data_IF_727501366382
#
_entry.id   IF_727501366382
#
_cell.length_a   1.000
_cell.length_b   1.000
_cell.length_c   1.000
_cell.angle_alpha   90.00
_cell.angle_beta   90.00
_cell.angle_gamma   90.00
#
_symmetry.space_group_name_H-M   'P 1'
#
loop_
_entity.id
_entity.type
_entity.pdbx_description
1 polymer ?
#
# COMPACT_ATOMS: atom_id res chain seq x y z
N UNK A 1 13.51 -3.76 35.63
CA UNK A 1 12.92 -4.46 34.71
C UNK A 1 13.30 -3.80 33.25
N UNK A 2 14.50 -4.57 32.58
CA UNK A 2 14.87 -4.25 30.85
C UNK A 2 14.45 -4.19 30.15
N UNK A 3 13.89 -2.73 29.48
CA UNK A 3 12.69 -3.04 28.16
C UNK A 3 13.77 -3.81 27.32
N UNK A 4 13.39 -5.23 27.25
CA UNK A 4 14.07 -5.76 26.10
C UNK A 4 13.27 -4.94 24.79
N UNK A 5 14.26 -4.29 24.08
CA UNK A 5 14.07 -3.88 22.56
C UNK A 5 13.42 -4.78 22.11
N UNK A 6 11.94 -4.85 21.45
CA UNK A 6 11.44 -5.24 20.22
C UNK A 6 12.02 -5.19 19.10
N UNK A 7 12.93 -6.35 18.29
CA UNK A 7 13.35 -5.93 17.09
C UNK A 7 12.10 -6.03 16.48
N UNK A 8 11.58 -5.17 15.24
CA UNK A 8 10.45 -5.27 14.14
C UNK A 8 11.19 -5.65 13.33
N UNK A 9 11.00 -6.59 12.74
CA UNK A 9 11.21 -6.96 11.15
C UNK A 9 10.04 -5.99 10.57
N UNK A 10 10.96 -5.55 9.23
CA UNK A 10 10.35 -4.69 8.11
C UNK A 10 10.62 -5.20 6.99
N UNK A 11 9.56 -5.82 6.16
CA UNK A 11 9.58 -6.27 4.59
C UNK A 11 9.63 -4.97 3.81
N UNK A 12 10.22 -5.05 2.53
CA UNK A 12 10.06 -3.53 1.46
C UNK A 12 9.60 -4.39 0.23
N UNK A 13 8.89 -4.31 0.15
CA UNK A 13 7.85 -4.98 -1.19
C UNK A 13 7.80 -3.69 -2.67
N UNK A 14 7.86 -4.02 -3.72
CA UNK A 14 7.46 -2.87 -4.97
C UNK A 14 6.28 -3.52 -5.63
N UNK A 15 5.62 -2.43 -5.83
CA UNK A 15 3.93 -2.80 -6.20
C UNK A 15 4.48 -2.98 -7.67
N UNK A 16 4.31 -4.03 -8.55
CA UNK A 16 4.72 -4.05 -10.36
C UNK A 16 3.71 -3.02 -11.15
N UNK A 17 2.53 -2.16 -10.31
CA UNK A 17 2.02 -1.48 -11.79
C UNK A 17 2.38 0.09 -11.14
N UNK A 18 3.22 0.02 -10.08
CA UNK A 18 2.91 1.47 -9.21
C UNK A 18 4.53 1.83 -9.31
N UNK A 19 5.76 0.67 -9.48
CA UNK A 19 6.75 1.05 -9.04
C UNK A 19 6.82 1.53 -7.54
N UNK A 20 5.92 1.78 -7.34
CA UNK A 20 6.01 2.35 -5.46
C UNK A 20 6.75 1.04 -4.49
N UNK A 21 7.05 1.63 -3.46
CA UNK A 21 7.71 0.95 -2.29
C UNK A 21 7.27 0.72 -1.14
N UNK A 22 6.53 -0.02 -0.87
CA UNK A 22 6.13 -0.21 0.58
C UNK A 22 6.68 -1.05 1.47
N UNK A 23 6.60 -0.72 2.91
CA UNK A 23 6.89 -1.28 4.35
C UNK A 23 5.99 -2.27 5.11
N UNK A 24 6.13 -3.69 5.12
CA UNK A 24 5.58 -4.08 5.92
C UNK A 24 5.97 -4.86 6.69
N UNK A 25 5.10 -4.89 7.71
CA UNK A 25 5.82 -5.74 9.17
C UNK A 25 5.16 -7.46 9.05
N UNK A 26 4.85 -7.66 8.42
CA UNK A 26 3.93 -9.01 7.79
C UNK A 26 5.11 -9.40 6.46
N UNK A 27 5.60 -11.07 6.21
CA UNK A 27 6.05 -11.84 5.48
C UNK A 27 4.68 -11.57 3.88
N UNK A 28 5.09 -11.64 3.07
CA UNK A 28 4.10 -11.80 2.15
C UNK A 28 4.16 -12.70 1.40
N UNK A 29 3.34 -14.01 1.06
CA UNK A 29 3.67 -15.47 0.07
C UNK A 29 3.98 -14.70 -1.01
N UNK A 30 3.12 -13.99 -1.92
CA UNK A 30 2.97 -13.51 -3.26
C UNK A 30 3.55 -12.01 -3.49
N UNK A 31 4.47 -11.89 -3.91
CA UNK A 31 5.08 -10.78 -4.36
C UNK A 31 4.50 -9.88 -5.29
N UNK A 32 4.00 -11.07 -6.03
CA UNK A 32 3.60 -9.87 -7.86
C UNK A 32 2.11 -10.03 -7.73
N UNK A 33 1.44 -10.24 -6.44
CA UNK A 33 -0.08 -10.40 -6.38
C UNK A 33 -0.18 -8.57 -5.36
N UNK A 34 0.82 -8.29 -4.93
CA UNK A 34 0.99 -6.68 -4.57
C UNK A 34 0.55 -5.70 -4.64
N UNK A 35 -0.35 -5.03 -4.84
CA UNK A 35 -1.28 -3.59 -5.52
C UNK A 35 -0.99 -2.68 -4.28
N UNK A 36 -1.20 -1.89 -4.68
CA UNK A 36 -0.80 -0.60 -4.06
C UNK A 36 -2.62 0.31 -4.17
N UNK A 37 -2.75 0.77 -3.14
CA UNK A 37 -4.18 1.05 -3.09
C UNK A 37 -4.54 1.72 -4.07
N UNK A 38 -3.80 2.75 -4.45
CA UNK A 38 -4.05 3.53 -5.96
C UNK A 38 -3.72 2.77 -7.33
N UNK A 39 -3.20 1.90 -7.05
CA UNK A 39 -3.28 0.58 -8.46
C UNK A 39 -4.62 -0.01 -8.49
N UNK A 40 -5.29 -0.49 -7.21
CA UNK A 40 -6.25 -1.26 -7.05
C UNK A 40 -7.13 -0.57 -7.45
N UNK A 41 -7.60 0.41 -7.25
CA UNK A 41 -8.41 1.75 -7.92
C UNK A 41 -8.35 2.11 -9.43
N UNK A 42 -7.28 2.74 -9.41
CA UNK A 42 -6.64 2.71 -10.91
C UNK A 42 -7.40 1.69 -12.04
N UNK A 43 -7.39 0.38 -11.67
CA UNK A 43 -7.83 -0.90 -12.20
C UNK A 43 -9.16 -1.28 -12.22
N UNK A 44 -10.05 -0.42 -11.13
CA UNK A 44 -11.32 -0.85 -10.29
C UNK A 44 -12.12 0.58 -10.09
N UNK A 45 -12.02 1.04 -11.58
CA UNK A 45 -12.72 2.84 -11.20
C UNK A 45 -14.05 2.61 -10.81
N UNK A 46 -14.75 1.65 -11.11
CA UNK A 46 -16.21 1.40 -10.93
C UNK A 46 -16.29 1.41 -9.85
N UNK A 47 -15.98 0.92 -8.87
CA UNK A 47 -15.78 0.22 -7.80
C UNK A 47 -15.06 1.31 -6.25
N UNK A 48 -14.90 2.48 -7.04
CA UNK A 48 -13.98 3.21 -5.99
C UNK A 48 -14.80 4.23 -5.51
N UNK A 49 -15.07 3.60 -4.23
CA UNK A 49 -16.09 4.03 -3.05
C UNK A 49 -15.00 5.11 -2.42
N UNK A 50 -13.71 5.93 -2.75
CA UNK A 50 -13.22 6.81 -1.54
C UNK A 50 -13.96 8.39 -1.55
N UNK A 51 -14.15 9.04 -0.69
CA UNK A 51 -14.63 10.13 0.01
C UNK A 51 -14.65 11.17 -1.30
N UNK A 52 -15.51 12.20 -1.53
CA UNK A 52 -15.52 13.39 -2.45
C UNK A 52 -14.28 14.06 -2.50
N UNK A 53 -14.41 14.24 -1.14
CA UNK A 53 -12.66 15.59 -0.76
C UNK A 53 -11.33 14.52 -1.18
N UNK A 54 -11.40 13.25 -1.17
CA UNK A 54 -10.25 12.21 -1.52
C UNK A 54 -10.36 12.37 -3.28
N UNK A 55 -11.71 12.02 -4.08
CA UNK A 55 -11.79 12.22 -5.42
C UNK A 55 -11.05 13.55 -5.79
N UNK A 56 -11.31 14.72 -5.71
CA UNK A 56 -11.03 16.07 -5.63
C UNK A 56 -9.51 15.97 -5.67
N UNK A 57 -8.98 16.02 -4.38
CA UNK A 57 -7.58 15.87 -4.42
C UNK A 57 -6.63 15.44 -5.13
N UNK A 58 -7.10 13.36 -5.57
CA UNK A 58 -6.00 12.85 -6.92
C UNK A 58 -6.18 14.01 -7.90
N UNK A 59 -7.36 14.67 -8.32
CA UNK A 59 -7.96 15.29 -9.38
C UNK A 59 -7.38 16.24 -9.69
N UNK A 60 -7.15 16.77 -8.68
CA UNK A 60 -6.55 18.49 -8.79
C UNK A 60 -5.06 18.30 -8.76
N UNK A 61 -4.20 17.23 -8.54
CA UNK A 61 -3.07 17.08 -8.23
C UNK A 61 -1.54 16.79 -9.79
#
# INVERSE_FOLDING_TARGET
MAKRKQHKKIYIYSCPITEEKYKLTREVKNEEDLMSVKAYYDMHAEEDDRPEHIKKKLLEG
#
